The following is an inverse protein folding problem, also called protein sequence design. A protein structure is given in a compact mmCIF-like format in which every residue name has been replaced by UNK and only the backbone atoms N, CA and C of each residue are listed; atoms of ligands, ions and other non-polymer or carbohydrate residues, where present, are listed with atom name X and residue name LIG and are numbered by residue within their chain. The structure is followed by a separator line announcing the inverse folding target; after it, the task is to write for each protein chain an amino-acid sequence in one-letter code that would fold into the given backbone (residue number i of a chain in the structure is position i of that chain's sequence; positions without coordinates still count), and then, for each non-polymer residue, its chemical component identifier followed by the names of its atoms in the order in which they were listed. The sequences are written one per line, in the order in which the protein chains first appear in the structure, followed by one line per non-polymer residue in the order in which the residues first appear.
data_IF_144617800197
#
_entry.id   IF_144617800197
#
_cell.length_a   1.000
_cell.length_b   1.000
_cell.length_c   1.000
_cell.angle_alpha   90.00
_cell.angle_beta   90.00
_cell.angle_gamma   90.00
#
_symmetry.space_group_name_H-M   'P 1'
#
loop_
_entity.id
_entity.type
_entity.pdbx_description
1 polymer ?
#
# COMPACT_ATOMS: atom_id res chain seq x y z
N UNK A 1 -0.36 3.00 -17.97
CA UNK A 1 -0.73 2.18 -17.35
C UNK A 1 0.10 0.77 -18.00
N UNK A 2 -0.20 0.48 -19.41
CA UNK A 2 0.62 -0.96 -20.25
C UNK A 2 1.55 -0.40 -20.48
N UNK A 3 2.12 0.70 -20.14
CA UNK A 3 3.36 0.89 -20.46
C UNK A 3 4.15 1.04 -19.52
N UNK A 4 3.78 1.63 -18.30
CA UNK A 4 4.68 1.49 -17.37
C UNK A 4 4.49 0.29 -16.73
N UNK A 5 3.56 -0.85 -16.87
CA UNK A 5 3.27 -2.25 -16.65
C UNK A 5 4.92 -3.32 -17.38
N UNK A 6 5.28 -2.85 -18.40
CA UNK A 6 6.11 -3.63 -19.13
C UNK A 6 7.43 -2.49 -19.30
N UNK A 7 7.29 -1.40 -18.42
CA UNK A 7 8.93 -0.63 -18.40
C UNK A 7 10.16 -1.68 -17.64
N UNK A 8 11.27 -1.78 -18.24
CA UNK A 8 12.44 -2.43 -17.34
C UNK A 8 12.59 -1.20 -16.06
N UNK A 9 13.15 -2.33 -14.81
CA UNK A 9 13.62 -1.23 -13.72
C UNK A 9 15.31 -0.96 -14.06
N UNK A 10 15.52 0.47 -13.63
CA UNK A 10 16.59 1.20 -13.86
C UNK A 10 17.43 1.96 -12.69
N UNK A 11 16.25 1.65 -11.51
CA UNK A 11 17.08 1.66 -10.13
C UNK A 11 16.82 0.55 -9.23
N UNK A 12 17.84 0.38 -8.54
CA UNK A 12 18.23 -0.35 -6.96
C UNK A 12 16.42 -0.33 -6.74
N UNK A 13 16.18 0.33 -6.28
CA UNK A 13 14.60 0.23 -5.44
C UNK A 13 13.34 -0.58 -6.90
N UNK A 14 13.65 -0.26 -7.89
CA UNK A 14 13.27 -0.69 -8.99
C UNK A 14 13.07 -2.20 -8.99
N UNK A 15 14.72 -2.32 -8.84
CA UNK A 15 15.01 -3.98 -8.79
C UNK A 15 14.49 -4.63 -7.25
N UNK A 16 14.71 -3.55 -6.89
CA UNK A 16 14.53 -4.71 -5.37
C UNK A 16 12.43 -4.44 -5.08
N UNK A 17 11.95 -4.16 -5.81
CA UNK A 17 10.98 -3.95 -5.62
C UNK A 17 10.33 -5.37 -6.75
N UNK A 18 11.08 -5.30 -7.55
CA UNK A 18 10.97 -6.49 -8.76
C UNK A 18 10.87 -8.18 -7.93
N UNK A 19 11.92 -7.97 -6.95
CA UNK A 19 12.72 -9.20 -6.53
C UNK A 19 11.74 -9.62 -5.42
N UNK A 20 11.35 -8.59 -4.48
CA UNK A 20 10.27 -8.73 -3.76
C UNK A 20 8.57 -8.97 -4.03
N UNK A 21 8.17 -8.91 -5.49
CA UNK A 21 7.34 -9.46 -5.85
C UNK A 21 7.29 -10.82 -6.50
N UNK A 22 8.47 -11.62 -6.86
CA UNK A 22 8.83 -12.17 -7.75
C UNK A 22 9.15 -14.09 -6.08
N UNK A 23 9.29 -13.05 -5.16
CA UNK A 23 9.85 -13.83 -3.58
C UNK A 23 7.73 -13.83 -3.48
N UNK A 24 7.20 -13.17 -3.86
CA UNK A 24 5.39 -13.02 -3.24
C UNK A 24 4.84 -14.03 -4.14
N UNK A 25 5.13 -14.07 -5.37
CA UNK A 25 4.47 -14.93 -6.34
C UNK A 25 5.19 -16.49 -5.84
N UNK A 26 6.20 -16.79 -5.73
CA UNK A 26 6.88 -17.92 -5.45
C UNK A 26 6.38 -18.40 -4.23
N UNK A 27 6.39 -17.55 -2.60
CA UNK A 27 5.81 -17.46 -1.89
C UNK A 27 3.95 -18.04 -1.80
N UNK A 28 3.04 -17.89 -2.86
CA UNK A 28 1.74 -18.25 -3.22
C UNK A 28 2.13 -19.83 -3.41
N UNK A 29 3.17 -19.81 -4.80
CA UNK A 29 3.01 -21.45 -5.02
C UNK A 29 3.75 -22.06 -3.61
N UNK A 30 4.97 -22.00 -2.93
CA UNK A 30 4.80 -22.58 -1.90
C UNK A 30 4.34 -22.87 -0.86
N UNK A 31 3.01 -21.86 -0.76
CA UNK A 31 1.85 -21.78 0.18
C UNK A 31 0.72 -22.98 -0.24
N UNK A 32 0.71 -22.86 -1.82
CA UNK A 32 0.01 -23.89 -2.13
C UNK A 32 -0.05 -25.71 -2.45
N UNK A 33 1.14 -25.35 -2.16
CA UNK A 33 1.94 -26.93 -2.46
C UNK A 33 2.03 -27.60 -0.94
N UNK A 34 2.56 -26.24 0.10
CA UNK A 34 2.92 -27.52 1.34
C UNK A 34 2.23 -26.73 2.70
N UNK A 35 1.12 -26.28 2.57
CA UNK A 35 0.80 -24.89 3.33
C UNK A 35 -1.02 -25.50 3.81
N UNK A 36 -1.64 -24.73 4.71
CA UNK A 36 -2.87 -25.11 4.38
C UNK A 36 -3.59 -24.33 3.59
N UNK A 37 -4.97 -24.66 2.82
CA UNK A 37 -5.59 -23.73 1.92
C UNK A 37 -5.87 -22.31 2.02
N UNK A 38 -6.25 -21.93 3.72
CA UNK A 38 -6.60 -20.48 4.05
C UNK A 38 -5.16 -19.91 4.13
N UNK A 39 -3.80 -20.52 4.45
CA UNK A 39 -2.29 -19.84 4.22
C UNK A 39 -2.53 -19.45 2.58
N UNK A 40 -2.63 -20.53 1.57
CA UNK A 40 -2.44 -20.39 0.54
C UNK A 40 -3.62 -19.08 -0.22
N UNK A 41 -4.24 -19.01 0.40
CA UNK A 41 -5.66 -18.07 -0.11
C UNK A 41 -5.04 -16.91 0.37
N UNK A 42 -4.96 -16.45 2.17
CA UNK A 42 -4.30 -15.35 2.48
C UNK A 42 -3.37 -14.84 1.20
N UNK A 43 -1.96 -15.13 1.08
CA UNK A 43 -0.75 -14.93 0.26
C UNK A 43 -1.60 -14.94 -1.03
N UNK A 44 -1.98 -15.73 -1.50
CA UNK A 44 -2.69 -15.18 -3.03
C UNK A 44 -3.30 -13.57 -2.98
N UNK A 45 -4.32 -13.41 -1.95
CA UNK A 45 -4.91 -12.02 -1.51
C UNK A 45 -3.75 -10.86 -1.83
N UNK A 46 -1.96 -11.11 -1.26
CA UNK A 46 -1.49 -10.44 -1.22
C UNK A 46 -1.42 -9.78 -2.67
N UNK A 47 -1.14 -10.84 -3.98
CA UNK A 47 -1.10 -10.27 -5.52
C UNK A 47 -1.38 -9.70 -6.03
N UNK A 48 -2.63 -9.01 -5.99
CA UNK A 48 -2.85 -7.62 -6.86
C UNK A 48 -1.92 -6.73 -6.01
N UNK A 49 -2.17 -6.53 -5.10
CA UNK A 49 -1.82 -5.40 -4.09
C UNK A 49 0.18 -5.30 -4.73
N UNK A 50 0.72 -6.44 -4.66
CA UNK A 50 1.87 -6.41 -4.80
C UNK A 50 2.10 -6.04 -6.77
N UNK A 51 1.33 -6.33 -6.97
CA UNK A 51 0.99 -5.49 -8.72
C UNK A 51 0.77 -3.86 -9.49
N UNK A 52 0.14 -4.09 -8.52
CA UNK A 52 -0.60 -2.55 -8.33
C UNK A 52 -0.06 -1.32 -8.57
N UNK A 53 1.00 -1.06 -7.91
CA UNK A 53 2.04 -0.25 -7.76
C UNK A 53 3.03 -0.11 -9.03
N UNK A 54 3.14 -1.12 -9.54
CA UNK A 54 3.89 -1.40 -11.16
C UNK A 54 2.73 -0.91 -12.25
N UNK A 55 1.72 -1.53 -12.05
CA UNK A 55 0.71 -0.87 -12.77
C UNK A 55 0.39 0.28 -12.74
N UNK A 56 0.74 1.10 -11.57
CA UNK A 56 0.34 2.55 -11.44
C UNK A 56 1.90 3.30 -11.58
N UNK A 57 2.69 2.99 -12.32
CA UNK A 57 4.27 3.20 -12.68
C UNK A 57 4.43 4.35 -11.34
N UNK A 58 4.73 3.37 -9.98
CA UNK A 58 4.61 4.48 -8.74
C UNK A 58 6.76 4.18 -8.57
N UNK A 59 6.64 5.68 -7.72
CA UNK A 59 7.95 5.52 -7.53
C UNK A 59 8.99 4.02 -6.89
N UNK A 60 9.92 3.68 -7.19
CA UNK A 60 10.28 2.38 -6.78
C UNK A 60 10.59 2.35 -5.52
N UNK A 61 10.93 3.31 -4.81
CA UNK A 61 11.03 3.11 -3.01
C UNK A 61 9.60 3.10 -2.39
N UNK A 62 8.59 3.69 -3.18
CA UNK A 62 7.35 3.55 -2.44
C UNK A 62 6.30 1.84 -3.13
N UNK A 63 6.96 1.51 -4.43
CA UNK A 63 6.88 0.55 -4.53
C UNK A 63 7.50 -0.49 -3.98
N UNK A 64 8.89 -0.50 -3.95
CA UNK A 64 9.00 -1.48 -2.69
C UNK A 64 8.09 -1.32 -1.17
N UNK A 65 7.63 -0.26 -0.71
CA UNK A 65 6.97 -0.09 0.78
C UNK A 65 6.04 -1.18 0.60
N UNK A 66 5.21 -0.72 -0.40
CA UNK A 66 3.62 -1.13 -0.58
C UNK A 66 4.25 -2.34 -0.72
N UNK A 67 4.68 -3.22 -1.59
CA UNK A 67 5.34 -4.50 -2.11
C UNK A 67 5.54 -5.30 -0.54
N UNK A 68 7.13 -4.79 0.22
CA UNK A 68 7.41 -5.20 1.45
C UNK A 68 6.54 -5.52 2.65
N UNK A 69 5.56 -3.72 2.42
CA UNK A 69 4.22 -4.43 4.02
C UNK A 69 3.60 -5.12 3.39
N UNK A 70 2.58 -5.55 2.33
CA UNK A 70 1.78 -6.74 2.22
C UNK A 70 2.44 -7.50 2.32
N UNK A 71 3.29 -7.91 1.43
CA UNK A 71 4.38 -9.68 2.00
C UNK A 71 4.31 -9.74 3.22
N UNK A 72 4.91 -8.59 4.18
CA UNK A 72 4.89 -8.91 5.35
C UNK A 72 3.65 -9.18 6.44
N UNK A 73 2.66 -8.03 5.89
CA UNK A 73 1.06 -8.47 6.51
C UNK A 73 0.93 -10.19 6.20
N UNK A 74 0.91 -10.59 5.01
CA UNK A 74 0.28 -12.01 4.61
C UNK A 74 1.05 -13.30 5.23
N UNK A 75 2.63 -12.92 5.14
CA UNK A 75 3.29 -13.60 5.58
C UNK A 75 3.58 -13.31 7.36
N UNK A 76 2.71 -12.73 8.03
CA UNK A 76 2.69 -12.87 9.54
C UNK A 76 1.35 -14.06 9.43
N UNK A 77 0.48 -13.67 9.25
CA UNK A 77 -0.76 -14.93 9.30
C UNK A 77 -0.49 -16.12 8.96
N UNK A 78 0.23 -16.33 7.98
CA UNK A 78 1.50 -17.57 7.94
C UNK A 78 2.21 -18.38 8.86
N UNK A 79 2.51 -17.22 9.48
CA UNK A 79 4.04 -17.59 10.11
C UNK A 79 3.15 -17.34 11.91
N UNK A 80 1.94 -17.39 12.04
CA UNK A 80 1.15 -16.82 13.48
C UNK A 80 1.81 -15.83 13.95
N UNK A 81 2.13 -14.75 13.82
CA UNK A 81 2.66 -13.69 14.13
C UNK A 81 1.94 -12.66 14.80
N UNK A 82 0.36 -12.88 14.21
CA UNK A 82 -0.35 -11.92 14.66
C UNK A 82 -1.23 -12.48 16.32
N UNK A 83 -0.90 -14.05 16.83
CA UNK A 83 -0.96 -14.66 17.36
C UNK A 83 -0.42 -14.74 18.44
N UNK A 84 1.52 -14.99 18.11
CA UNK A 84 2.28 -15.18 19.02
C UNK A 84 3.05 -13.42 19.01
N UNK A 85 3.15 -12.57 18.94
CA UNK A 85 3.59 -11.23 18.92
C UNK A 85 2.42 -10.15 19.00
N UNK A 86 1.96 -9.47 20.54
CA UNK A 86 1.42 -8.82 21.32
C UNK A 86 1.60 -6.89 20.27
N UNK A 87 0.06 -7.01 19.62
CA UNK A 87 -0.07 -5.89 18.92
C UNK A 87 0.61 -5.73 17.66
N UNK A 88 0.88 -6.77 17.26
CA UNK A 88 1.71 -6.83 15.81
C UNK A 88 0.65 -6.10 14.91
N UNK A 89 -0.72 -6.89 15.43
CA UNK A 89 -1.60 -6.97 14.30
C UNK A 89 -2.07 -5.31 14.03
N UNK A 90 -2.21 -4.89 15.07
CA UNK A 90 -2.61 -3.28 14.94
C UNK A 90 -1.55 -2.72 14.51
N UNK A 91 -0.36 -3.19 14.73
CA UNK A 91 1.07 -2.45 13.91
C UNK A 91 0.66 -2.71 12.02
N UNK A 92 0.26 -3.89 11.86
CA UNK A 92 0.35 -3.96 10.52
C UNK A 92 -0.80 -3.31 10.03
N UNK A 93 -2.23 -3.11 11.07
CA UNK A 93 -3.32 -2.51 10.07
C UNK A 93 -3.25 -1.03 10.40
N UNK A 94 -2.26 -0.49 10.88
CA UNK A 94 -1.76 1.08 11.25
C UNK A 94 -0.66 1.29 9.75
N UNK A 95 0.09 0.24 9.39
CA UNK A 95 0.94 0.60 8.22
C UNK A 95 0.72 0.06 7.25
N UNK A 96 -0.14 -1.05 7.07
CA UNK A 96 -0.93 -1.80 5.79
C UNK A 96 -1.78 -0.78 5.18
N UNK A 97 -2.51 -0.44 6.20
CA UNK A 97 -3.87 0.79 5.65
C UNK A 97 -3.20 1.88 5.24
N UNK A 98 -2.25 2.89 5.93
CA UNK A 98 -1.47 3.77 5.60
C UNK A 98 -0.92 3.61 4.28
N UNK A 99 -0.46 2.65 3.83
CA UNK A 99 0.25 2.62 2.62
C UNK A 99 -0.86 2.11 1.35
N UNK A 100 -1.58 1.51 1.87
CA UNK A 100 -2.70 1.34 0.83
C UNK A 100 -3.54 2.64 0.64
N UNK A 101 -3.79 3.01 1.59
CA UNK A 101 -4.81 4.64 1.60
C UNK A 101 -3.83 5.48 0.19
N UNK A 102 -2.69 5.14 0.47
CA UNK A 102 -1.73 5.97 -0.78
C UNK A 102 -2.41 5.75 -2.05
N UNK A 103 -2.28 4.33 -2.39
CA UNK A 103 -2.33 3.94 -3.23
C UNK A 103 -3.86 4.02 -4.11
N UNK A 104 -4.63 4.04 -2.80
CA UNK A 104 -6.07 4.37 -3.15
C UNK A 104 -6.56 5.55 -3.50
N UNK A 105 -5.63 6.40 -2.96
CA UNK A 105 -5.75 8.37 -3.47
C UNK A 105 -5.31 8.46 -4.54
N UNK A 106 -4.22 7.93 -5.31
CA UNK A 106 -4.14 7.60 -6.72
C UNK A 106 -4.64 7.13 -7.19
N UNK A 107 -5.26 5.94 -7.11
CA UNK A 107 -6.11 5.77 -7.75
C UNK A 107 -6.88 6.45 -8.20
N UNK A 108 -7.79 7.10 -7.21
CA UNK A 108 -8.96 7.90 -7.15
C UNK A 108 -8.93 9.37 -8.36
N UNK A 109 -7.30 9.58 -8.00
CA UNK A 109 -6.51 11.12 -8.53
C UNK A 109 -6.34 10.35 -10.19
N UNK A 110 -5.74 9.44 -10.28
CA UNK A 110 -5.84 9.15 -11.56
C UNK A 110 -6.66 8.78 -12.50
N UNK A 111 -8.40 8.55 -11.65
CA UNK A 111 -9.52 8.14 -12.16
C UNK A 111 -10.22 9.39 -12.36
N UNK A 112 -10.06 10.52 -12.04
CA UNK A 112 -10.44 12.14 -12.55
C UNK A 112 -11.78 11.53 -11.02
N UNK A 113 -11.71 11.06 -10.22
CA UNK A 113 -12.91 11.46 -9.31
C UNK A 113 -12.87 12.24 -8.31
N UNK A 114 -11.55 12.16 -7.87
CA UNK A 114 -11.36 13.39 -6.62
C UNK A 114 -9.86 13.44 -6.62
N UNK A 115 -9.43 14.97 -6.54
CA UNK A 115 -8.28 15.02 -6.42
C UNK A 115 -7.23 15.09 -4.96
N UNK A 116 -6.78 13.78 -4.75
CA UNK A 116 -6.05 13.86 -3.34
C UNK A 116 -4.79 13.93 -3.46
N UNK A 117 -3.76 13.94 -4.51
CA UNK A 117 -2.43 14.09 -4.76
C UNK A 117 -2.02 15.54 -4.47
N UNK A 118 -1.33 16.24 -3.78
CA UNK A 118 -0.67 17.72 -4.21
C UNK A 118 -0.24 17.57 -5.54
N UNK A 119 0.34 17.14 -6.39
CA UNK A 119 0.62 17.01 -7.81
C UNK A 119 -0.04 16.93 -8.59
N UNK A 120 -1.88 16.67 -8.25
CA UNK A 120 -3.17 17.10 -9.05
C UNK A 120 -4.32 18.12 -8.35
N UNK A 121 -3.09 19.15 -8.08
CA UNK A 121 -3.29 20.34 -7.23
C UNK A 121 -4.95 20.46 -6.02
N UNK A 122 -4.24 19.24 -5.07
CA UNK A 122 -5.49 18.84 -4.15
C UNK A 122 -4.74 19.81 -3.14
N UNK A 123 -6.15 20.40 -2.04
CA UNK A 123 -6.14 21.19 -1.58
C UNK A 123 -4.95 20.28 -0.14
N UNK A 124 -4.32 20.87 0.76
CA UNK A 124 -3.79 19.83 2.40
C UNK A 124 -4.96 19.48 3.16
N UNK A 125 -5.97 20.47 2.95
CA UNK A 125 -7.35 20.14 3.72
C UNK A 125 -8.10 18.70 2.87
N UNK A 126 -7.99 18.79 1.94
CA UNK A 126 -8.80 17.78 1.20
C UNK A 126 -7.94 16.40 1.55
N UNK A 127 -7.04 16.06 1.27
CA UNK A 127 -5.66 15.17 1.47
C UNK A 127 -5.81 14.73 3.22
N UNK A 128 -5.26 15.31 3.95
CA UNK A 128 -5.88 15.41 5.50
C UNK A 128 -7.14 14.62 6.12
N UNK A 129 -8.39 15.31 5.00
CA UNK A 129 -9.62 14.47 5.87
C UNK A 129 -9.81 13.75 4.95
N UNK A 130 -9.59 13.94 3.82
CA UNK A 130 -10.35 12.07 2.92
C UNK A 130 -9.36 10.92 2.93
N UNK A 131 -7.69 11.18 3.28
CA UNK A 131 -6.82 10.08 3.65
C UNK A 131 -7.41 8.93 4.64
N UNK A 132 -8.04 9.58 6.18
CA UNK A 132 -8.53 9.19 7.26
C UNK A 132 -10.04 8.29 6.59
N UNK A 133 -10.59 8.83 5.99
CA UNK A 133 -12.01 8.66 5.63
C UNK A 133 -11.97 7.02 4.81
N UNK A 134 -10.44 7.19 3.90
CA UNK A 134 -10.35 6.06 3.11
C UNK A 134 -9.43 4.73 3.27
N UNK A 135 -9.10 5.90 4.54
CA UNK A 135 -8.66 4.35 5.41
C UNK A 135 -9.50 3.18 5.89
N UNK A 136 -10.76 4.10 7.01
CA UNK A 136 -11.31 3.22 7.82
C UNK A 136 -12.26 2.32 6.51
N UNK A 137 -12.40 3.23 5.13
CA UNK A 137 -13.24 2.22 3.89
C UNK A 137 -12.50 0.89 3.89
N UNK A 138 -10.97 1.33 3.83
CA UNK A 138 -10.18 -0.14 3.26
C UNK A 138 -10.36 -0.71 4.59
N UNK A 139 -9.95 -0.50 5.95
CA UNK A 139 -10.30 -1.26 6.93
C UNK A 139 -11.76 -2.05 7.49
N UNK A 140 -12.70 -1.37 6.79
CA UNK A 140 -13.81 -2.22 7.22
C UNK A 140 -14.07 -3.03 5.73
N UNK A 141 -13.88 -2.81 4.83
CA UNK A 141 -13.73 -4.03 4.27
C UNK A 141 -12.81 -5.26 4.10
N UNK A 142 -11.61 -5.27 4.96
CA UNK A 142 -10.26 -5.39 5.28
C UNK A 142 -11.71 -6.95 6.03
N UNK A 143 -12.37 -6.17 7.42
CA UNK A 143 -13.01 -6.79 8.48
C UNK A 143 -13.98 -7.65 7.65
N UNK A 144 -14.69 -7.21 6.55
CA UNK A 144 -15.47 -7.79 5.87
C UNK A 144 -15.09 -9.00 5.56
N UNK A 145 -13.38 -9.06 5.28
CA UNK A 145 -12.81 -10.06 4.42
C UNK A 145 -12.61 -11.28 4.97
N UNK A 146 -12.11 -10.68 6.51
CA UNK A 146 -12.03 -11.27 7.87
C UNK A 146 -13.24 -12.01 8.42
N UNK A 147 -14.28 -11.34 8.21
CA UNK A 147 -15.31 -12.04 8.70
C UNK A 147 -15.98 -12.89 7.91
N UNK A 148 -15.92 -13.11 6.20
CA UNK A 148 -16.29 -13.93 5.59
C UNK A 148 -15.49 -15.12 5.36
N UNK A 149 -14.15 -15.22 5.94
CA UNK A 149 -12.91 -15.70 6.34
C UNK A 149 -13.76 -16.73 7.19
N UNK A 150 -14.09 -16.70 8.24
CA UNK A 150 -14.39 -16.83 9.86
C UNK A 150 -15.81 -17.51 9.52
N UNK A 151 -16.68 -16.85 8.85
CA UNK A 151 -18.13 -17.30 8.67
C UNK A 151 -18.49 -18.12 7.61
N UNK A 152 -17.14 -18.72 6.50
CA UNK A 152 -17.33 -20.12 5.76
C UNK A 152 -16.03 -20.67 4.82
N UNK A 153 -15.12 -19.94 6.51
CA UNK A 153 -13.44 -21.46 5.96
C UNK A 153 -12.95 -21.66 6.87
N UNK A 154 -12.86 -20.58 8.03
CA UNK A 154 -12.26 -21.51 9.51
C UNK A 154 -12.68 -20.72 10.93
N UNK A 155 -12.98 -21.37 11.70
CA UNK A 155 -13.35 -20.29 13.23
C UNK A 155 -12.22 -19.90 14.00
N UNK A 156 -11.09 -20.19 13.03
CA UNK A 156 -9.67 -19.54 13.87
C UNK A 156 -9.36 -18.29 13.42
N UNK A 157 -10.24 -18.16 12.35
CA UNK A 157 -9.88 -16.37 11.48
C UNK A 157 -10.36 -15.54 13.08
N UNK A 158 -9.70 -14.80 13.71
CA UNK A 158 -9.83 -14.05 14.93
C UNK A 158 -11.07 -12.76 14.20
N UNK A 159 -11.99 -12.57 14.78
CA UNK A 159 -13.20 -11.17 14.13
C UNK A 159 -13.85 -11.03 15.40
N UNK A 160 -13.23 -10.77 16.52
CA UNK A 160 -13.70 -9.77 18.04
C UNK A 160 -14.30 -8.56 17.68
N UNK A 161 -15.03 -8.53 18.61
CA UNK A 161 -15.58 -6.70 18.26
C UNK A 161 -14.47 -5.95 18.84
N UNK A 162 -13.47 -6.14 19.59
CA UNK A 162 -12.75 -4.88 20.31
C UNK A 162 -11.53 -5.01 19.17
N UNK A 163 -11.21 -6.39 18.54
CA UNK A 163 -10.17 -6.63 17.11
C UNK A 163 -10.63 -5.32 16.32
N UNK A 164 -11.59 -5.77 15.61
CA UNK A 164 -12.38 -4.63 14.64
C UNK A 164 -12.10 -3.58 14.96
N UNK A 165 -12.60 -3.12 15.85
CA UNK A 165 -12.76 -1.52 16.43
C UNK A 165 -11.22 -1.32 16.68
N UNK A 166 -10.49 -1.93 17.15
CA UNK A 166 -9.17 -1.95 17.14
C UNK A 166 -8.38 -1.72 15.66
N UNK A 167 -8.57 -2.03 14.82
CA UNK A 167 -8.09 -2.38 13.42
C UNK A 167 -8.69 -1.42 12.67
N UNK A 168 -10.15 -0.50 12.52
CA UNK A 168 -10.06 0.51 12.31
C UNK A 168 -9.55 1.06 12.67
N UNK A 169 -9.44 1.49 14.17
CA UNK A 169 -8.61 3.12 14.77
C UNK A 169 -7.12 3.02 14.19
N UNK A 170 -6.51 1.17 14.10
CA UNK A 170 -4.99 1.71 13.93
C UNK A 170 -5.00 1.74 12.68
N UNK A 171 -6.11 1.71 11.72
CA UNK A 171 -5.92 1.71 10.27
C UNK A 171 -6.01 3.58 9.74
N UNK A 172 -7.39 3.88 10.61
CA UNK A 172 -7.51 5.54 10.13
C UNK A 172 -6.51 6.30 11.00
N UNK A 173 -5.28 5.79 11.89
CA UNK A 173 -4.45 6.30 12.06
C UNK A 173 -3.24 6.44 11.36
N UNK A 174 -3.12 5.48 10.55
CA UNK A 174 -2.04 4.77 9.13
C UNK A 174 -2.88 5.74 7.86
N UNK A 175 -4.00 5.93 8.07
CA UNK A 175 -5.10 7.29 7.00
C UNK A 175 -4.27 8.49 7.20
N UNK A 176 -4.56 9.20 8.73
CA UNK A 176 -4.17 10.29 9.18
C UNK A 176 -2.44 10.06 8.76
N UNK A 177 -1.50 9.61 8.09
CA UNK A 177 -0.31 9.38 8.20
C UNK A 177 -0.04 9.42 6.76
N UNK A 178 -0.83 8.61 6.32
CA UNK A 178 -1.20 8.72 4.22
C UNK A 178 -1.76 9.81 3.83
N UNK A 179 -2.73 10.81 4.81
CA UNK A 179 -2.98 11.90 4.15
C UNK A 179 -1.88 13.20 4.86
N UNK A 180 -0.93 13.34 5.58
CA UNK A 180 0.18 13.75 5.62
C UNK A 180 1.41 14.15 4.74
N UNK A 181 1.44 12.68 4.25
CA UNK A 181 2.30 12.03 3.06
C UNK A 181 1.79 13.10 1.89
N UNK A 182 0.66 12.69 1.38
CA UNK A 182 0.00 12.78 0.28
C UNK A 182 -0.06 14.71 0.22
N UNK A 183 -0.43 15.24 0.97
CA UNK A 183 -0.45 16.59 1.47
C UNK A 183 1.24 17.67 1.56
N UNK A 184 2.03 16.80 1.55
CA UNK A 184 3.60 17.02 1.64
C UNK A 184 4.54 16.79 0.21
N UNK A 185 4.12 15.53 -0.02
CA UNK A 185 5.30 14.56 -1.19
C UNK A 185 4.65 14.59 -2.34
N UNK A 186 5.16 15.00 -3.33
CA UNK A 186 5.37 14.36 -4.52
C UNK A 186 4.88 12.83 -4.96
N UNK A 187 4.35 12.88 -5.17
CA UNK A 187 3.76 11.34 -5.16
C UNK A 187 4.75 10.84 -6.52
N UNK A 188 4.95 11.50 -8.15
CA UNK A 188 5.20 11.51 -9.44
C UNK A 188 6.05 11.51 -9.73
N UNK A 189 6.99 10.73 -10.73
CA UNK A 189 8.50 10.91 -10.63
C UNK A 189 8.81 11.64 -11.20
N UNK A 190 8.20 12.74 -12.62
CA UNK A 190 8.14 13.03 -13.79
C UNK A 190 8.11 14.56 -13.11
N UNK A 191 7.51 15.31 -12.20
CA UNK A 191 8.17 16.67 -12.00
C UNK A 191 9.00 17.23 -11.05
N UNK A 192 9.53 16.35 -10.76
CA UNK A 192 10.97 16.71 -9.88
C UNK A 192 12.27 16.44 -10.87
N UNK A 193 11.84 15.58 -11.66
CA UNK A 193 13.12 16.16 -12.62
C UNK A 193 13.02 17.39 -13.62
N UNK A 194 11.76 17.66 -13.65
CA UNK A 194 11.73 18.65 -14.83
C UNK A 194 11.41 19.88 -13.91
N UNK A 195 11.10 19.67 -12.47
CA UNK A 195 11.07 21.11 -11.78
C UNK A 195 12.88 21.24 -11.47
N UNK A 196 13.92 19.89 -11.04
CA UNK A 196 15.36 20.38 -10.88
C UNK A 196 15.83 20.77 -12.04
N UNK A 197 15.50 20.41 -13.48
CA UNK A 197 16.30 20.88 -14.81
C UNK A 197 15.86 22.22 -14.58
N UNK A 198 14.66 22.69 -14.40
CA UNK A 198 13.97 24.09 -14.41
C UNK A 198 14.53 25.21 -13.45
N UNK A 199 15.42 24.32 -12.06
CA UNK A 199 16.04 25.10 -11.46
C UNK A 199 17.20 25.47 -11.53
N UNK A 200 18.00 24.48 -12.11
CA UNK A 200 18.93 24.65 -12.48
C UNK A 200 19.60 25.54 -13.96
N UNK A 201 18.78 25.52 -14.78
CA UNK A 201 18.27 26.68 -15.96
C UNK A 201 18.23 27.54 -15.58
N UNK A 202 17.77 28.37 -14.32
CA UNK A 202 17.41 29.62 -13.45
C UNK A 202 18.65 29.96 -13.17
N UNK A 203 19.19 29.21 -12.28
CA UNK A 203 20.40 29.33 -11.48
C UNK A 203 21.55 29.51 -12.57
N UNK A 204 21.76 28.89 -13.85
CA UNK A 204 22.64 29.56 -14.88
C UNK A 204 21.98 30.70 -15.19
N UNK A 205 21.21 31.13 -15.57
CA UNK A 205 20.42 32.65 -16.35
C UNK A 205 20.39 33.74 -15.37
N UNK A 206 20.22 33.22 -14.10
CA UNK A 206 21.06 34.19 -13.19
C UNK A 206 22.23 34.72 -12.39
N UNK A 207 23.22 34.39 -12.93
CA UNK A 207 24.92 34.16 -12.96
C UNK A 207 25.98 35.29 -14.03
N UNK A 208 25.41 36.42 -14.11
CA UNK A 208 25.90 37.73 -15.13
C UNK A 208 25.47 39.30 -14.24
#
# INVERSE_FOLDING_TARGET
MKEDFLRPPRTVTEWSADVVRAVGIIGVAVALVWLAPTDAGIAALALPALMLPRVLGMRGWFDLTVCATVLVAAWSNVLDLYRSIPGWDLLLHLICTGVLTVVAALILTRADVVPLTRDSGASRRTSLILAPVLALALSAVWEMIEWLGWAYLSDEIFVTYQDTIGDMVFGALGGIAAGTVLATSSLDRQRSTDDVAAERSRSRAGGT
#
